data_IF_455499749631
#
_entry.id   IF_455499749631
#
_cell.length_a   1.000
_cell.length_b   1.000
_cell.length_c   1.000
_cell.angle_alpha   90.00
_cell.angle_beta   90.00
_cell.angle_gamma   90.00
#
_symmetry.space_group_name_H-M   'P 1'
#
loop_
_entity.id
_entity.type
_entity.pdbx_description
1 polymer ?
#
# COMPACT_ATOMS: atom_id res chain seq x y z
N UNK A 1 40.65 -58.18 7.09
CA UNK A 1 40.85 -56.32 7.69
C UNK A 1 40.43 -55.76 6.66
N UNK A 2 40.47 -55.85 5.02
CA UNK A 2 40.36 -54.08 4.30
C UNK A 2 39.11 -53.52 4.65
N UNK A 3 38.00 -54.12 4.66
CA UNK A 3 36.44 -54.20 4.74
C UNK A 3 35.55 -53.38 5.74
N UNK A 4 36.35 -53.32 6.41
CA UNK A 4 36.48 -52.92 7.89
C UNK A 4 36.79 -51.37 8.31
N UNK A 5 37.92 -50.77 7.23
CA UNK A 5 38.31 -49.82 7.21
C UNK A 5 37.93 -49.00 6.19
N UNK A 6 37.04 -49.49 5.16
CA UNK A 6 36.61 -49.13 4.25
C UNK A 6 34.91 -48.20 4.85
N UNK A 7 34.42 -49.15 5.42
CA UNK A 7 32.87 -48.56 6.22
C UNK A 7 33.28 -47.83 7.39
N UNK A 8 34.17 -47.57 8.51
CA UNK A 8 34.62 -46.52 9.04
C UNK A 8 35.02 -44.98 8.46
N UNK A 9 35.78 -45.40 7.16
CA UNK A 9 36.02 -43.89 6.55
C UNK A 9 34.41 -43.56 5.63
N UNK A 10 33.49 -44.51 5.30
CA UNK A 10 32.23 -43.97 4.91
C UNK A 10 31.50 -43.43 5.46
N UNK A 11 31.17 -43.69 7.07
CA UNK A 11 30.77 -43.29 7.73
C UNK A 11 31.19 -42.45 8.31
N UNK A 12 32.74 -41.79 8.62
CA UNK A 12 33.24 -40.49 8.77
C UNK A 12 32.61 -39.72 7.70
N UNK A 13 32.46 -39.81 6.97
CA UNK A 13 32.90 -38.94 5.87
C UNK A 13 31.40 -38.14 5.93
N UNK A 14 30.34 -39.22 5.70
CA UNK A 14 28.73 -38.75 6.15
C UNK A 14 28.23 -37.64 7.32
N UNK A 15 29.53 -38.13 8.24
CA UNK A 15 29.30 -37.42 9.29
C UNK A 15 29.71 -36.07 9.31
N UNK A 16 31.02 -35.85 8.67
CA UNK A 16 31.40 -34.82 8.45
C UNK A 16 30.81 -34.01 7.66
N UNK A 17 30.06 -34.65 6.63
CA UNK A 17 28.98 -33.77 5.95
C UNK A 17 28.02 -33.11 6.28
N UNK A 18 27.40 -34.27 6.96
CA UNK A 18 26.43 -33.56 8.18
C UNK A 18 26.44 -32.47 8.92
N UNK A 19 27.77 -32.37 9.72
CA UNK A 19 28.41 -31.20 10.47
C UNK A 19 28.30 -30.17 9.84
N UNK A 20 29.40 -30.17 8.37
CA UNK A 20 29.16 -28.96 7.50
C UNK A 20 27.94 -28.75 7.03
N UNK A 21 26.73 -29.18 6.59
CA UNK A 21 25.36 -28.86 6.22
C UNK A 21 25.01 -28.12 7.35
N UNK A 22 25.00 -28.62 8.99
CA UNK A 22 24.65 -28.18 9.67
C UNK A 22 25.08 -26.61 9.91
N UNK A 23 26.46 -26.76 10.24
CA UNK A 23 27.18 -25.47 10.28
C UNK A 23 26.88 -24.31 9.00
N UNK A 24 26.70 -24.70 7.99
CA UNK A 24 26.28 -23.74 7.27
C UNK A 24 24.72 -23.24 7.33
N UNK A 25 24.36 -24.51 7.61
CA UNK A 25 22.85 -23.84 7.84
C UNK A 25 22.36 -22.70 9.51
N UNK A 26 23.27 -23.36 9.99
CA UNK A 26 23.08 -22.67 11.10
C UNK A 26 24.01 -21.10 11.07
N UNK A 27 24.85 -20.96 10.10
CA UNK A 27 25.72 -19.64 9.90
C UNK A 27 24.66 -18.98 9.12
N UNK A 28 23.89 -19.35 8.31
CA UNK A 28 22.95 -18.56 7.12
C UNK A 28 21.28 -17.96 8.29
N UNK A 29 21.03 -18.54 8.97
CA UNK A 29 20.65 -18.43 10.44
C UNK A 29 20.83 -16.94 11.31
N UNK A 30 22.19 -17.02 11.31
CA UNK A 30 22.85 -16.04 12.28
C UNK A 30 23.25 -14.85 11.48
N UNK A 31 23.04 -14.84 10.21
CA UNK A 31 23.07 -14.31 9.14
C UNK A 31 21.93 -13.54 8.90
N UNK A 32 20.86 -14.15 9.54
CA UNK A 32 19.80 -13.17 9.42
C UNK A 32 19.59 -11.91 10.34
N UNK A 33 20.66 -10.92 9.76
CA UNK A 33 20.20 -9.07 10.24
C UNK A 33 18.56 -8.96 10.15
N UNK A 34 18.35 -8.62 11.79
CA UNK A 34 16.59 -7.94 11.74
C UNK A 34 16.64 -6.51 10.32
N UNK A 35 16.22 -7.52 8.75
CA UNK A 35 15.66 -6.33 7.50
C UNK A 35 14.62 -5.91 8.64
N UNK A 36 14.61 -4.61 9.15
CA UNK A 36 13.62 -4.00 9.19
C UNK A 36 12.88 -2.96 8.17
N UNK A 37 12.85 -3.79 6.98
CA UNK A 37 12.04 -3.38 5.93
C UNK A 37 10.78 -2.31 6.08
N UNK A 38 10.86 -0.72 5.91
CA UNK A 38 9.81 -0.03 6.15
C UNK A 38 9.30 -0.23 4.55
N UNK A 39 8.32 -0.43 4.51
CA UNK A 39 7.47 -1.56 3.55
C UNK A 39 6.21 -0.50 3.13
N UNK A 40 6.56 0.07 2.26
CA UNK A 40 5.66 1.31 1.55
C UNK A 40 4.19 0.77 1.16
N UNK A 41 3.12 1.44 2.55
CA UNK A 41 2.02 0.77 2.09
C UNK A 41 1.15 1.57 1.08
N UNK A 42 0.42 1.15 0.70
CA UNK A 42 -0.57 2.21 -0.53
C UNK A 42 -1.27 2.83 0.87
N UNK A 43 -1.46 4.58 0.20
CA UNK A 43 -2.34 5.40 0.61
C UNK A 43 -3.55 4.83 0.71
N UNK A 44 -4.43 5.18 1.19
CA UNK A 44 -5.78 5.03 1.25
C UNK A 44 -6.45 7.29 1.01
N UNK A 45 -7.39 6.97 0.46
CA UNK A 45 -8.36 8.26 0.38
C UNK A 45 -9.74 8.06 0.33
N UNK A 46 -10.17 8.14 1.66
CA UNK A 46 -11.87 8.30 2.22
C UNK A 46 -12.58 9.58 1.36
N UNK A 47 -13.57 9.35 0.37
CA UNK A 47 -14.46 10.54 -0.31
C UNK A 47 -15.42 10.74 0.47
N UNK A 48 -15.93 11.70 1.22
CA UNK A 48 -17.10 11.94 1.00
C UNK A 48 -17.71 13.11 0.49
N UNK A 49 -19.23 13.08 -0.17
CA UNK A 49 -19.65 14.04 -0.75
C UNK A 49 -20.87 14.74 0.11
N UNK A 50 -21.29 15.74 0.39
CA UNK A 50 -21.76 16.62 1.30
C UNK A 50 -22.51 17.60 0.43
N UNK A 51 -23.88 17.99 0.50
CA UNK A 51 -24.91 18.40 -0.59
C UNK A 51 -25.43 19.79 0.36
N UNK A 52 -24.71 20.82 1.03
CA UNK A 52 -25.94 22.08 1.87
C UNK A 52 -26.94 22.46 1.05
N UNK A 53 -28.20 22.37 1.21
CA UNK A 53 -29.09 23.37 0.19
C UNK A 53 -29.56 24.58 0.90
N UNK A 54 -28.69 25.73 0.07
CA UNK A 54 -29.21 27.03 0.64
C UNK A 54 -30.12 27.60 0.11
N UNK A 55 -31.03 28.55 0.27
CA UNK A 55 -32.42 29.66 -0.59
C UNK A 55 -32.94 29.21 -2.00
N UNK A 56 -31.74 29.00 -3.13
CA UNK A 56 -31.59 28.59 -3.97
C UNK A 56 -30.58 28.14 -4.43
N UNK A 57 -29.42 27.42 -4.33
CA UNK A 57 -28.67 26.52 -4.62
C UNK A 57 -28.20 25.41 -3.77
N UNK A 58 -28.40 24.73 -4.64
CA UNK A 58 -27.11 23.41 -3.91
C UNK A 58 -25.94 23.15 -3.83
N UNK A 59 -25.33 23.39 -3.19
CA UNK A 59 -24.05 23.42 -2.99
C UNK A 59 -23.56 21.88 -2.57
N UNK A 60 -22.59 21.69 -3.26
CA UNK A 60 -21.85 20.23 -3.21
C UNK A 60 -20.48 20.64 -2.44
N UNK A 61 -20.47 20.06 -1.67
CA UNK A 61 -19.00 19.44 -0.74
C UNK A 61 -18.15 18.17 -1.22
N UNK A 62 -17.12 18.40 -1.75
CA UNK A 62 -16.55 16.99 -1.97
C UNK A 62 -15.32 17.08 -0.33
N UNK A 63 -15.03 16.19 0.32
CA UNK A 63 -14.33 16.23 1.41
C UNK A 63 -13.48 14.80 1.36
N UNK A 64 -12.27 15.19 1.82
CA UNK A 64 -11.23 13.80 1.57
C UNK A 64 -10.87 13.69 2.44
N UNK A 65 -10.35 12.75 3.43
CA UNK A 65 -9.63 12.36 4.35
C UNK A 65 -8.17 11.18 3.54
N UNK A 66 -7.50 11.97 3.35
CA UNK A 66 -5.61 10.79 2.70
C UNK A 66 -4.80 10.45 4.01
N UNK A 67 -5.15 9.09 4.31
CA UNK A 67 -3.72 8.70 5.34
C UNK A 67 -2.67 8.44 4.15
N UNK A 68 -1.55 8.59 4.58
CA UNK A 68 -0.26 8.80 3.65
C UNK A 68 0.77 8.60 4.18
N UNK A 69 1.96 8.18 4.47
CA UNK A 69 3.07 8.67 4.60
C UNK A 69 3.37 10.11 4.39
N UNK A 70 3.48 11.02 5.23
CA UNK A 70 3.89 12.36 4.66
C UNK A 70 5.06 12.90 4.66
N UNK A 71 6.12 11.76 5.62
CA UNK A 71 7.82 12.02 5.31
C UNK A 71 7.93 11.85 4.39
N UNK A 72 7.57 10.49 3.58
CA UNK A 72 8.39 10.09 2.39
C UNK A 72 7.57 11.33 1.11
N UNK A 73 6.81 11.92 1.21
CA UNK A 73 6.28 13.16 0.26
C UNK A 73 7.21 14.90 0.14
N UNK A 74 7.75 14.52 1.87
CA UNK A 74 8.42 15.33 2.25
C UNK A 74 10.00 15.62 1.64
N UNK A 75 10.62 13.59 1.62
CA UNK A 75 11.68 13.57 1.26
C UNK A 75 11.75 13.14 -0.13
N UNK A 76 10.87 13.86 -1.09
CA UNK A 76 10.82 13.57 -2.43
C UNK A 76 10.92 12.23 -2.39
N UNK A 77 10.57 11.19 -1.77
CA UNK A 77 10.63 9.84 -1.92
C UNK A 77 9.70 9.39 -3.25
N UNK A 78 9.82 8.64 -4.26
CA UNK A 78 9.40 8.21 -5.35
C UNK A 78 8.52 6.91 -4.61
N UNK A 79 7.20 6.98 -4.40
CA UNK A 79 6.14 5.88 -4.14
C UNK A 79 6.02 4.89 -5.23
N UNK A 80 6.55 5.12 -6.12
CA UNK A 80 5.23 4.71 -7.38
C UNK A 80 6.51 3.62 -7.80
N UNK A 81 8.38 3.75 -7.12
CA UNK A 81 9.07 2.48 -7.80
C UNK A 81 9.89 2.46 -6.26
N UNK A 82 9.79 3.07 -5.44
CA UNK A 82 10.58 1.99 -3.96
C UNK A 82 9.87 1.66 -3.82
N UNK A 83 10.17 0.36 -3.28
CA UNK A 83 9.06 -0.51 -2.11
C UNK A 83 9.75 -0.93 -0.66
N UNK A 84 11.25 -0.33 -0.71
CA UNK A 84 11.68 0.08 0.57
C UNK A 84 12.20 1.62 0.98
N UNK A 85 11.92 2.34 1.84
CA UNK A 85 12.74 3.64 2.10
C UNK A 85 14.52 3.30 2.55
N UNK A 86 14.39 2.52 3.04
CA UNK A 86 16.25 2.23 3.37
C UNK A 86 17.00 1.90 2.01
N UNK A 87 16.36 1.33 0.92
CA UNK A 87 16.99 1.69 -0.93
C UNK A 87 16.84 2.72 -1.31
N UNK A 88 16.39 3.71 -0.66
CA UNK A 88 16.39 5.18 -1.51
C UNK A 88 17.66 5.77 -1.16
N UNK A 89 17.77 6.58 -2.07
CA UNK A 89 18.92 7.73 -2.12
C UNK A 89 18.38 8.66 -1.32
N UNK A 90 17.13 9.25 -1.05
CA UNK A 90 16.33 9.63 0.08
C UNK A 90 16.28 9.37 1.46
N UNK A 91 16.60 8.31 1.61
CA UNK A 91 16.46 7.57 2.64
C UNK A 91 17.09 8.41 4.21
N UNK A 92 18.20 8.71 4.14
CA UNK A 92 19.12 10.02 5.27
C UNK A 92 18.05 11.28 5.21
N UNK A 93 17.11 11.86 4.58
CA UNK A 93 16.35 13.05 4.06
C UNK A 93 15.14 12.29 4.93
N UNK A 94 14.40 11.20 4.23
CA UNK A 94 13.12 10.59 5.14
C UNK A 94 13.41 10.42 6.82
N UNK A 95 14.31 9.87 6.94
CA UNK A 95 14.74 9.42 8.51
C UNK A 95 14.85 10.74 9.42
N UNK A 96 15.17 12.15 8.71
CA UNK A 96 15.44 13.32 9.31
C UNK A 96 13.78 13.70 9.67
N UNK A 97 12.95 13.77 8.37
CA UNK A 97 11.03 14.19 8.79
C UNK A 97 10.67 13.47 9.72
N UNK A 98 11.12 11.80 9.78
CA UNK A 98 10.60 10.93 10.95
C UNK A 98 10.75 11.63 12.12
N UNK A 99 12.19 12.11 12.54
CA UNK A 99 12.78 12.77 13.47
C UNK A 99 11.69 13.86 14.44
N UNK A 100 11.27 14.54 12.99
CA UNK A 100 10.82 15.66 13.40
C UNK A 100 9.21 15.34 14.33
N UNK A 101 9.04 16.75 15.69
CA UNK A 101 7.65 16.77 16.58
C UNK A 101 6.66 16.60 15.37
N UNK A 102 5.27 16.35 15.71
CA UNK A 102 3.97 16.40 14.81
C UNK A 102 4.06 17.73 14.86
N UNK A 103 4.56 19.06 15.73
CA UNK A 103 3.85 20.33 15.09
C UNK A 103 5.09 20.74 13.71
N UNK A 104 6.58 20.30 13.86
CA UNK A 104 7.05 20.55 12.65
C UNK A 104 6.70 20.18 11.88
N UNK A 105 6.70 18.66 12.00
CA UNK A 105 6.61 18.06 10.55
C UNK A 105 4.59 18.44 10.30
N UNK A 106 3.60 18.68 10.32
CA UNK A 106 2.64 19.47 9.79
C UNK A 106 2.87 20.71 9.02
N UNK A 107 3.68 21.59 10.09
CA UNK A 107 4.49 22.87 9.68
C UNK A 107 5.03 22.99 7.99
N UNK A 108 5.79 22.01 8.57
CA UNK A 108 6.44 21.75 6.80
C UNK A 108 5.89 21.40 5.80
N UNK A 109 4.69 20.32 6.21
CA UNK A 109 3.49 20.01 5.06
C UNK A 109 3.00 20.90 4.76
N UNK A 110 1.97 21.91 5.40
CA UNK A 110 1.89 23.17 4.90
C UNK A 110 2.24 24.06 4.30
N UNK A 111 3.62 24.34 4.68
CA UNK A 111 4.62 25.07 3.47
C UNK A 111 4.39 24.45 1.99
N UNK A 112 4.43 22.75 2.10
CA UNK A 112 4.78 21.99 0.86
C UNK A 112 3.54 22.00 -0.10
N UNK A 113 1.89 22.33 0.92
CA UNK A 113 0.85 22.28 0.21
C UNK A 113 0.75 22.29 -0.91
N UNK A 114 1.04 23.55 -1.59
CA UNK A 114 1.26 24.13 -3.03
C UNK A 114 1.70 22.54 -4.07
N UNK A 115 2.80 22.20 -3.56
CA UNK A 115 3.63 20.68 -4.48
C UNK A 115 2.28 19.89 -4.38
N UNK A 116 1.78 19.46 -2.88
CA UNK A 116 0.97 18.45 -2.64
C UNK A 116 0.09 18.44 -3.56
N UNK A 117 -0.58 19.83 -3.73
CA UNK A 117 -2.29 20.20 -4.46
C UNK A 117 -1.98 19.72 -5.80
N UNK A 118 -0.46 20.49 -6.40
CA UNK A 118 -0.94 19.98 -7.84
C UNK A 118 -0.41 18.39 -8.14
N UNK A 119 0.01 18.20 -7.06
CA UNK A 119 -0.24 16.42 -7.70
C UNK A 119 -1.36 15.85 -7.46
N UNK A 120 -2.59 16.47 -7.10
CA UNK A 120 -3.73 15.68 -7.04
C UNK A 120 -4.57 15.99 -8.44
N UNK A 121 -5.23 15.29 -8.57
CA UNK A 121 -6.22 14.78 -9.90
C UNK A 121 -7.59 14.48 -9.72
N UNK A 122 -8.37 16.02 -9.42
CA UNK A 122 -10.04 15.53 -8.82
C UNK A 122 -11.02 16.41 -10.42
N UNK A 123 -11.39 15.47 -10.81
CA UNK A 123 -12.60 16.50 -12.14
C UNK A 123 -13.59 15.80 -11.34
N UNK A 124 -15.04 16.98 -11.73
CA UNK A 124 -16.50 16.49 -11.54
C UNK A 124 -17.01 16.69 -12.77
N UNK A 125 -17.27 15.91 -13.98
CA UNK A 125 -17.19 15.70 -14.93
C UNK A 125 -16.29 16.18 -15.87
N UNK A 126 -16.39 16.98 -16.43
CA UNK A 126 -15.02 17.70 -17.23
C UNK A 126 -14.71 19.36 -16.55
N UNK A 127 -14.87 19.35 -15.31
CA UNK A 127 -14.19 20.16 -14.68
C UNK A 127 -13.70 19.87 -13.13
N UNK A 128 -11.82 20.63 -13.33
CA UNK A 128 -11.39 20.48 -12.53
C UNK A 128 -11.22 20.91 -11.31
N UNK A 129 -11.28 19.64 -10.32
CA UNK A 129 -11.29 20.72 -9.10
C UNK A 129 -10.32 20.90 -8.19
N UNK A 130 -10.33 22.06 -7.34
CA UNK A 130 -9.87 22.87 -7.04
C UNK A 130 -9.60 22.45 -5.36
N UNK A 131 -8.52 21.89 -4.96
CA UNK A 131 -8.44 21.28 -3.67
C UNK A 131 -8.01 22.48 -2.68
N UNK A 132 -8.38 22.34 -1.46
CA UNK A 132 -7.97 23.35 0.01
C UNK A 132 -7.34 22.17 0.72
N UNK A 133 -6.50 23.03 1.48
CA UNK A 133 -6.17 22.18 2.87
C UNK A 133 -6.84 22.08 4.12
N UNK A 134 -7.29 21.65 5.10
CA UNK A 134 -8.39 21.42 5.83
C UNK A 134 -7.29 21.19 7.39
N UNK A 135 -7.45 19.92 7.23
CA UNK A 135 -6.19 19.63 9.05
C UNK A 135 -5.44 18.59 8.15
N UNK A 136 -4.12 18.64 9.47
CA UNK A 136 -3.55 17.19 8.90
C UNK A 136 -3.28 16.94 10.15
N UNK A 137 -3.25 15.39 10.95
CA UNK A 137 -3.26 14.69 11.62
C UNK A 137 -2.04 14.11 11.84
N UNK A 138 -0.79 13.74 12.60
CA UNK A 138 0.32 13.16 12.14
C UNK A 138 0.21 12.58 13.52
N UNK A 139 0.29 10.93 13.39
CA UNK A 139 0.33 9.82 14.75
C UNK A 139 2.28 10.22 15.65
N UNK A 140 1.65 10.55 16.85
CA UNK A 140 2.65 10.85 17.60
C UNK A 140 3.25 9.30 17.73
N UNK A 141 4.35 8.61 16.93
CA UNK A 141 5.01 7.52 17.31
C UNK A 141 6.27 7.69 17.71
N UNK A 142 6.28 7.17 18.71
CA UNK A 142 7.38 7.07 19.77
C UNK A 142 8.59 6.18 19.11
N UNK A 143 8.31 5.18 18.51
CA UNK A 143 9.31 4.13 17.35
C UNK A 143 9.16 4.68 16.13
N UNK A 144 10.27 4.51 15.66
CA UNK A 144 11.08 5.26 14.77
C UNK A 144 11.43 3.72 13.52
N UNK A 145 11.00 3.05 14.08
CA UNK A 145 11.16 1.80 13.24
C UNK A 145 10.10 1.22 12.34
N UNK A 146 8.75 1.81 13.33
CA UNK A 146 7.52 1.92 12.07
C UNK A 146 7.26 3.15 11.34
N UNK A 147 6.30 3.17 10.37
CA UNK A 147 6.08 3.89 9.30
C UNK A 147 5.41 4.97 10.24
N UNK A 148 5.00 5.80 10.27
CA UNK A 148 4.24 7.17 11.05
C UNK A 148 3.00 7.18 10.02
N UNK A 149 1.72 7.13 10.38
CA UNK A 149 0.62 7.45 10.25
C UNK A 149 0.21 8.77 10.12
N UNK A 150 -0.52 9.38 9.00
CA UNK A 150 -0.75 11.31 8.98
C UNK A 150 -2.27 10.84 7.63
N UNK A 151 -2.68 11.72 8.43
CA UNK A 151 -4.16 11.82 7.96
C UNK A 151 -4.03 13.35 7.40
N UNK A 152 -4.30 13.76 5.93
CA UNK A 152 -4.32 15.18 5.92
C UNK A 152 -6.02 15.25 5.17
N UNK A 153 -6.77 16.00 5.46
CA UNK A 153 -8.42 16.51 5.09
C UNK A 153 -7.80 17.60 4.08
N UNK A 154 -8.49 17.49 3.00
CA UNK A 154 -8.56 18.11 2.23
C UNK A 154 -9.96 18.38 1.54
N UNK A 155 -10.42 19.28 0.93
CA UNK A 155 -11.78 19.74 0.05
C UNK A 155 -11.94 20.22 -0.92
N UNK A 156 -13.18 20.22 -2.14
CA UNK A 156 -13.07 21.18 -3.28
C UNK A 156 -14.68 21.51 -2.82
N UNK A 157 -15.10 22.40 -3.44
CA UNK A 157 -16.34 22.92 -4.07
C UNK A 157 -16.82 22.15 -5.33
N UNK A 158 -17.78 21.51 -5.06
CA UNK A 158 -18.49 20.41 -6.36
C UNK A 158 -19.03 21.60 -7.32
N UNK A 159 -19.08 21.56 -8.69
CA UNK A 159 -20.10 22.13 -9.46
C UNK A 159 -21.65 22.23 -8.98
N UNK A 160 -22.57 22.61 -9.45
CA UNK A 160 -23.69 22.76 -9.45
C UNK A 160 -24.68 21.69 -10.69
N UNK A 161 -24.22 20.52 -10.69
CA UNK A 161 -24.46 19.33 -11.66
C UNK A 161 -24.20 18.19 -10.59
N UNK A 162 -25.25 16.94 -11.44
CA UNK A 162 -24.76 16.16 -10.63
C UNK A 162 -23.53 15.13 -11.42
N UNK A 163 -22.99 15.37 -12.39
CA UNK A 163 -21.92 14.95 -12.86
C UNK A 163 -20.52 14.03 -11.79
N UNK A 164 -20.60 12.91 -11.94
CA UNK A 164 -19.50 11.81 -11.37
C UNK A 164 -18.00 12.63 -10.99
N UNK A 165 -17.27 12.04 -9.88
CA UNK A 165 -16.59 12.40 -9.17
C UNK A 165 -15.38 11.51 -9.81
N UNK A 166 -14.31 11.93 -10.64
CA UNK A 166 -12.56 11.08 -10.77
C UNK A 166 -11.55 11.82 -9.67
N UNK A 167 -11.09 11.14 -9.10
CA UNK A 167 -9.92 11.24 -8.26
C UNK A 167 -8.66 10.19 -8.00
N UNK A 168 -7.61 10.92 -8.13
CA UNK A 168 -6.30 10.14 -8.45
C UNK A 168 -5.00 11.17 -7.78
N UNK A 169 -3.85 10.85 -7.96
CA UNK A 169 -3.06 11.64 -8.11
C UNK A 169 -1.58 11.31 -8.80
N UNK A 170 -0.48 11.94 -8.45
CA UNK A 170 0.74 11.69 -9.29
C UNK A 170 1.26 10.14 -8.96
N UNK A 171 2.22 9.68 -10.14
CA UNK A 171 2.58 8.53 -9.96
C UNK A 171 3.90 8.36 -8.81
N UNK A 172 4.31 9.23 -8.23
CA UNK A 172 5.34 9.26 -7.56
C UNK A 172 4.49 8.94 -5.70
N UNK A 173 3.74 9.69 -5.70
CA UNK A 173 3.19 9.60 -5.13
C UNK A 173 2.51 7.79 -4.47
N UNK A 174 2.98 7.25 -5.10
CA UNK A 174 2.48 5.75 -5.07
C UNK A 174 0.70 5.28 -5.74
N UNK A 175 0.75 4.07 -4.98
CA UNK A 175 -0.77 3.12 -5.12
C UNK A 175 -1.49 4.05 -4.37
N UNK A 176 -2.64 3.99 -4.76
CA UNK A 176 -3.76 4.54 -4.08
C UNK A 176 -4.82 3.49 -3.34
N UNK A 177 -5.76 3.48 -2.75
CA UNK A 177 -6.66 2.83 -2.51
C UNK A 177 -7.59 4.10 -2.31
N UNK A 178 -8.69 4.14 -2.97
CA UNK A 178 -10.11 5.38 -3.02
C UNK A 178 -11.00 4.54 -2.67
N UNK A 179 -12.19 5.02 -1.27
CA UNK A 179 -12.94 4.25 -0.78
C UNK A 179 -14.06 5.74 -0.98
N UNK A 180 -15.01 5.55 -1.68
CA UNK A 180 -16.32 6.15 -0.91
C UNK A 180 -16.70 6.34 0.36
N UNK A 181 -17.28 7.12 1.31
CA UNK A 181 -17.93 7.10 2.34
C UNK A 181 -19.33 7.47 2.28
N UNK A 182 -20.10 6.83 2.70
CA UNK A 182 -21.67 7.04 2.94
C UNK A 182 -22.30 6.57 4.10
N UNK A 183 -22.86 6.89 5.49
CA UNK A 183 -22.82 6.41 6.51
C UNK A 183 -24.65 5.81 6.13
N UNK A 184 -25.53 6.27 5.66
CA UNK A 184 -26.30 5.93 5.07
C UNK A 184 -26.70 4.99 4.02
N UNK A 185 -25.89 4.82 3.19
CA UNK A 185 -25.61 3.74 2.24
C UNK A 185 -25.47 2.43 2.38
N UNK A 186 -25.89 1.64 1.79
CA UNK A 186 -25.31 0.07 1.80
C UNK A 186 -23.73 0.05 1.19
N UNK A 187 -23.25 -0.67 2.25
CA UNK A 187 -21.67 -0.53 1.85
C UNK A 187 -21.46 -0.66 0.71
N UNK A 188 -22.32 -1.95 -0.03
CA UNK A 188 -21.55 -3.07 -1.04
C UNK A 188 -21.47 -1.57 -2.32
N UNK A 189 -22.78 -0.59 -2.28
CA UNK A 189 -23.04 0.30 -3.56
C UNK A 189 -22.32 1.37 -3.06
N UNK A 190 -21.10 1.30 -2.53
CA UNK A 190 -20.25 2.26 -2.22
C UNK A 190 -18.54 1.93 -3.05
N UNK A 191 -18.03 3.12 -4.13
CA UNK A 191 -17.07 2.69 -4.81
C UNK A 191 -16.06 2.44 -3.95
N UNK A 192 -15.37 1.61 -3.90
CA UNK A 192 -13.78 1.11 -3.20
C UNK A 192 -13.18 0.78 -4.24
N UNK A 193 -11.85 0.93 -4.81
CA UNK A 193 -10.49 0.79 -6.16
C UNK A 193 -9.24 0.95 -5.43
N UNK A 194 -8.72 -0.36 -6.07
CA UNK A 194 -7.22 0.23 -5.50
C UNK A 194 -6.61 0.66 -7.15
N UNK A 195 -6.10 1.92 -7.10
CA UNK A 195 -5.51 2.61 -8.11
C UNK A 195 -3.91 2.50 -8.14
N UNK A 196 -3.57 1.46 -9.45
CA UNK A 196 -2.05 1.68 -9.60
C UNK A 196 -1.37 3.44 -9.63
N UNK A 197 -0.01 3.72 -9.26
CA UNK A 197 1.23 4.56 -9.42
C UNK A 197 0.56 5.66 -10.80
N UNK A 198 -0.05 6.74 -10.52
CA UNK A 198 -0.92 7.75 -11.62
C UNK A 198 -1.79 7.17 -12.57
N UNK A 199 -2.82 6.06 -11.56
CA UNK A 199 -3.90 6.06 -12.29
C UNK A 199 -4.72 6.77 -11.89
N UNK A 200 -5.95 6.86 -12.13
CA UNK A 200 -7.38 8.07 -11.69
C UNK A 200 -8.56 7.05 -11.39
N UNK A 201 -9.38 6.77 -10.65
CA UNK A 201 -10.75 6.28 -10.44
C UNK A 201 -11.45 6.39 -11.41
N UNK A 202 -12.24 5.16 -11.84
CA UNK A 202 -13.74 5.12 -12.67
C UNK A 202 -15.11 6.35 -11.82
N UNK A 203 -15.26 6.66 -12.82
CA UNK A 203 -16.22 7.79 -12.26
C UNK A 203 -17.17 7.32 -11.24
N UNK A 204 -17.26 7.97 -9.67
CA UNK A 204 -18.00 7.85 -8.89
C UNK A 204 -19.15 8.67 -8.85
N UNK A 205 -20.44 8.30 -8.57
CA UNK A 205 -21.61 8.58 -8.99
C UNK A 205 -21.62 9.38 -7.70
N UNK A 206 -22.44 10.76 -7.64
CA UNK A 206 -22.88 11.52 -6.07
C UNK A 206 -23.72 11.11 -5.45
N UNK A 207 -24.69 10.43 -6.04
CA UNK A 207 -25.89 9.83 -4.88
C UNK A 207 -26.23 8.68 -6.02
N UNK A 208 -26.74 7.36 -5.01
CA UNK A 208 -26.72 6.18 -5.55
C UNK A 208 -26.17 5.26 -5.81
N UNK A 209 -26.14 4.19 -5.70
CA UNK A 209 -24.95 3.52 -6.04
C UNK A 209 -24.08 3.13 -7.01
N UNK A 210 -22.54 2.93 -6.61
CA UNK A 210 -21.60 3.09 -7.46
C UNK A 210 -21.90 1.62 -8.57
N UNK A 211 -22.42 1.79 -9.53
CA UNK A 211 -22.35 0.75 -10.65
C UNK A 211 -21.28 0.15 -10.99
N UNK A 212 -20.24 -0.76 -10.25
CA UNK A 212 -19.68 -1.13 -10.34
C UNK A 212 -19.74 -2.64 -11.22
N UNK A 213 -19.78 -3.03 -12.09
CA UNK A 213 -19.74 -4.33 -12.55
C UNK A 213 -19.25 -5.40 -11.83
N UNK A 214 -19.83 -6.60 -11.51
CA UNK A 214 -19.05 -7.78 -10.86
C UNK A 214 -18.11 -8.31 -11.64
N UNK A 215 -18.04 -8.02 -12.61
CA UNK A 215 -17.18 -8.49 -13.97
C UNK A 215 -15.69 -7.84 -14.00
N UNK A 216 -16.00 -6.33 -13.53
CA UNK A 216 -15.04 -5.44 -13.35
C UNK A 216 -14.01 -5.38 -11.94
N UNK A 217 -15.03 -5.66 -11.05
CA UNK A 217 -14.40 -6.16 -9.81
C UNK A 217 -13.51 -7.45 -9.50
N UNK A 218 -14.03 -8.40 -10.32
CA UNK A 218 -13.24 -9.87 -10.07
C UNK A 218 -12.21 -9.59 -10.97
N UNK A 219 -11.97 -8.86 -11.90
CA UNK A 219 -11.00 -8.52 -12.86
C UNK A 219 -9.64 -7.71 -12.42
N UNK A 220 -9.94 -7.19 -11.56
CA UNK A 220 -9.51 -6.05 -10.93
C UNK A 220 -8.49 -6.74 -9.89
N UNK A 221 -9.22 -8.02 -8.98
CA UNK A 221 -8.94 -8.70 -8.07
C UNK A 221 -7.89 -9.75 -8.48
N UNK A 222 -8.14 -10.10 -9.69
CA UNK A 222 -7.35 -11.25 -10.50
C UNK A 222 -6.18 -10.31 -10.61
N UNK A 223 -6.11 -9.43 -11.54
CA UNK A 223 -5.20 -8.47 -12.12
C UNK A 223 -4.33 -8.28 -10.77
N UNK A 224 -4.64 -7.58 -9.64
CA UNK A 224 -3.71 -7.08 -8.22
C UNK A 224 -3.23 -8.45 -7.34
N UNK A 225 -3.80 -9.51 -7.18
CA UNK A 225 -3.69 -10.52 -7.04
C UNK A 225 -2.04 -11.43 -7.84
N UNK A 226 -2.32 -11.27 -8.82
CA UNK A 226 -1.27 -11.75 -9.98
C UNK A 226 -0.13 -10.92 -10.21
N UNK A 227 -0.51 -9.67 -9.84
CA UNK A 227 0.94 -8.53 -9.39
C UNK A 227 1.39 -8.23 -8.23
N UNK A 228 0.71 -8.47 -7.17
CA UNK A 228 1.04 -9.20 -5.83
C UNK A 228 1.74 -10.25 -5.94
N UNK A 229 1.78 -11.24 -6.61
CA UNK A 229 2.30 -12.38 -6.20
C UNK A 229 3.34 -12.64 -7.67
N UNK A 230 3.66 -11.59 -8.75
CA UNK A 230 4.29 -12.15 -9.92
C UNK A 230 4.58 -10.98 -10.27
N UNK A 231 5.74 -9.68 -10.22
CA UNK A 231 7.11 -10.29 -9.64
C UNK A 231 8.09 -10.61 -8.12
N UNK A 232 6.84 -9.72 -7.25
CA UNK A 232 6.90 -8.99 -5.85
C UNK A 232 7.14 -10.41 -4.80
N UNK A 233 6.29 -11.31 -5.31
CA UNK A 233 5.99 -12.42 -4.15
C UNK A 233 6.60 -13.66 -4.52
N UNK A 234 8.03 -13.83 -5.26
CA UNK A 234 8.48 -14.91 -5.59
C UNK A 234 8.79 -15.85 -4.04
N UNK A 235 9.01 -15.30 -2.74
CA UNK A 235 8.83 -16.16 -2.09
C UNK A 235 7.79 -17.14 -1.18
N UNK A 236 6.45 -16.29 -1.87
CA UNK A 236 5.09 -17.15 -1.54
C UNK A 236 5.39 -18.26 -2.51
N UNK A 237 5.90 -18.23 -3.85
CA UNK A 237 5.88 -19.22 -4.69
C UNK A 237 6.51 -19.96 -4.43
N UNK A 238 8.10 -19.71 -3.66
CA UNK A 238 8.81 -20.73 -3.24
C UNK A 238 8.28 -21.51 -2.13
N UNK A 239 7.58 -20.81 -1.05
CA UNK A 239 6.78 -21.39 -0.08
C UNK A 239 5.83 -22.35 -0.25
N UNK A 240 4.77 -22.20 -1.22
CA UNK A 240 4.11 -23.37 -1.99
C UNK A 240 4.57 -24.20 -2.96
N UNK A 241 5.84 -24.18 -3.46
CA UNK A 241 6.55 -24.92 -4.35
C UNK A 241 7.72 -25.71 -3.19
N UNK A 242 8.18 -25.29 -1.83
CA UNK A 242 8.65 -25.97 -1.24
C UNK A 242 7.29 -26.79 0.14
N UNK A 243 6.61 -26.88 0.26
CA UNK A 243 4.91 -27.41 0.75
C UNK A 243 4.56 -28.21 0.01
N UNK A 244 4.34 -28.57 -1.66
CA UNK A 244 4.38 -29.36 -2.44
C UNK A 244 5.57 -30.46 -2.51
N UNK A 245 6.71 -30.20 -2.63
CA UNK A 245 8.12 -31.11 -2.31
C UNK A 245 7.70 -32.13 -0.59
N UNK A 246 7.25 -30.80 0.32
CA UNK A 246 7.83 -31.69 1.41
C UNK A 246 6.45 -32.84 1.56
N UNK A 247 5.40 -32.74 0.27
CA UNK A 247 3.93 -33.77 0.58
C UNK A 247 3.09 -34.15 -0.73
N UNK A 248 4.23 -33.88 -1.67
CA UNK A 248 3.88 -34.65 -2.80
C UNK A 248 2.58 -34.57 -3.67
N UNK A 249 1.35 -34.89 -2.41
CA UNK A 249 0.00 -34.67 -3.25
C UNK A 249 -0.44 -33.22 -2.99
N UNK A 250 -1.04 -33.24 -4.30
CA UNK A 250 -1.95 -31.54 -4.19
C UNK A 250 -3.63 -31.48 -3.51
N UNK A 251 -3.65 -32.68 -3.07
CA UNK A 251 -5.27 -32.67 -2.25
C UNK A 251 -4.93 -31.10 -0.98
N UNK A 252 -3.57 -31.98 0.09
CA UNK A 252 -3.69 -31.24 1.55
C UNK A 252 -2.99 -29.89 0.76
N UNK A 253 -2.08 -29.74 -0.30
CA UNK A 253 -1.81 -28.52 -0.82
C UNK A 253 -3.12 -27.40 -1.23
N UNK A 254 -4.13 -27.52 -2.09
CA UNK A 254 -5.49 -27.02 -2.50
C UNK A 254 -5.66 -26.77 -1.28
N UNK A 255 -6.11 -27.61 0.26
CA UNK A 255 -6.73 -26.85 1.60
C UNK A 255 -5.50 -25.72 2.04
N UNK A 256 -3.87 -26.16 1.75
CA UNK A 256 -3.26 -25.28 2.42
C UNK A 256 -2.81 -23.65 2.12
N UNK A 257 -3.25 -23.69 0.59
CA UNK A 257 -3.42 -22.62 -0.35
C UNK A 257 -4.72 -21.94 0.26
N UNK A 258 -5.62 -22.51 0.50
CA UNK A 258 -7.12 -21.69 0.25
C UNK A 258 -6.83 -21.36 1.87
N UNK A 259 -6.04 -21.80 3.09
CA UNK A 259 -6.08 -21.57 4.36
C UNK A 259 -5.06 -19.73 4.47
N UNK A 260 -4.59 -19.73 3.32
CA UNK A 260 -3.12 -18.68 3.46
C UNK A 260 -3.76 -17.89 2.09
N UNK A 261 -4.44 -17.81 1.85
CA UNK A 261 -5.66 -16.97 0.65
C UNK A 261 -6.69 -16.39 1.04
#
# INVERSE_FOLDING_TARGET
MLLIHFRTFTANCKAFLFLLSFGLLGSLILASGQSVAHEIRPAVADLSISSTTTQDQVLGRLDIIIDFNVEMFLADLDAGVVSNTDDAQQGEDYDAYRRLSVADLSSHFKKQWPRFAASLVGRAGREALAFQLGAIEVENNVDLSLPRSSKVSIYASLPNNNSPIEFGWDAKLGPLVVRQQDVTANPYDLYTAYLAPGSISAPIPRQGPAAQSTQAIITDYIKNGFIHIVPKGFDHILFVLGLFFYAARWQPLLGQITLFT
#
